data_IF_491712366135
#
_entry.id   IF_491712366135
#
_cell.length_a   1.000
_cell.length_b   1.000
_cell.length_c   1.000
_cell.angle_alpha   90.00
_cell.angle_beta   90.00
_cell.angle_gamma   90.00
#
_symmetry.space_group_name_H-M   'P 1'
#
loop_
_entity.id
_entity.type
_entity.pdbx_description
1 polymer ?
#
# COMPACT_ATOMS: atom_id res chain seq x y z
N UNK A 1 4.12 15.42 -15.23
CA UNK A 1 2.97 15.15 -14.28
C UNK A 1 1.91 15.19 -15.16
N UNK A 2 1.15 14.06 -15.57
CA UNK A 2 0.06 13.76 -16.31
C UNK A 2 -1.01 14.76 -15.42
N UNK A 3 -2.15 15.28 -15.88
CA UNK A 3 -2.90 15.62 -15.13
C UNK A 3 -4.42 15.23 -15.77
N UNK A 4 -5.28 14.78 -15.20
CA UNK A 4 -6.81 14.37 -15.91
C UNK A 4 -7.66 15.51 -15.50
N UNK A 5 -8.62 16.23 -16.36
CA UNK A 5 -9.30 17.31 -16.65
C UNK A 5 -10.44 17.63 -15.92
N UNK A 6 -10.99 16.22 -15.06
CA UNK A 6 -11.50 16.39 -14.17
C UNK A 6 -11.73 14.65 -13.30
N UNK A 7 -12.37 14.95 -12.50
CA UNK A 7 -11.99 13.41 -11.65
C UNK A 7 -12.80 12.44 -11.15
N UNK A 8 -14.18 12.47 -12.81
CA UNK A 8 -14.97 11.62 -13.21
C UNK A 8 -13.93 10.95 -14.18
N UNK A 9 -13.12 11.43 -14.36
CA UNK A 9 -12.20 10.86 -14.89
C UNK A 9 -10.85 9.82 -14.92
N UNK A 10 -10.63 9.70 -13.16
CA UNK A 10 -10.13 8.89 -12.27
C UNK A 10 -10.48 7.33 -12.65
N UNK A 11 -9.33 6.47 -13.07
CA UNK A 11 -9.56 5.30 -12.95
C UNK A 11 -9.07 4.64 -11.89
N UNK A 12 -9.08 3.48 -11.27
CA UNK A 12 -8.30 2.48 -10.07
C UNK A 12 -7.09 2.27 -11.01
N UNK A 13 -6.78 1.73 -11.97
CA UNK A 13 -5.68 1.98 -12.83
C UNK A 13 -4.82 3.18 -12.95
N UNK A 14 -5.05 4.43 -12.98
CA UNK A 14 -4.26 5.68 -12.15
C UNK A 14 -3.60 4.87 -10.95
N UNK A 15 -3.75 4.24 -9.84
CA UNK A 15 -2.91 4.00 -8.86
C UNK A 15 -1.88 2.83 -9.10
N UNK A 16 -2.07 2.35 -10.13
CA UNK A 16 -1.11 1.29 -10.94
C UNK A 16 -0.35 1.80 -12.11
N UNK A 17 -0.61 2.68 -12.73
CA UNK A 17 0.46 3.42 -14.04
C UNK A 17 1.05 4.88 -13.36
N UNK A 18 2.00 4.84 -14.30
CA UNK A 18 2.91 6.21 -14.03
C UNK A 18 2.73 7.01 -13.93
N UNK A 19 3.47 8.50 -13.26
CA UNK A 19 2.86 10.04 -13.14
C UNK A 19 3.10 11.10 -14.14
N UNK A 20 4.36 10.34 -15.19
CA UNK A 20 4.76 11.01 -15.69
C UNK A 20 5.10 11.41 -17.58
N UNK A 21 5.11 11.89 -17.97
CA UNK A 21 4.65 11.52 -19.61
C UNK A 21 5.03 10.11 -19.99
N UNK A 22 5.93 10.20 -19.87
CA UNK A 22 7.02 9.14 -20.38
C UNK A 22 6.15 7.51 -20.06
N UNK A 23 5.94 7.68 -19.27
CA UNK A 23 5.74 6.24 -18.23
C UNK A 23 3.90 6.42 -17.83
N UNK A 24 3.02 7.32 -18.10
CA UNK A 24 1.55 7.50 -18.10
C UNK A 24 0.82 6.16 -18.48
N UNK A 25 1.13 5.69 -19.77
CA UNK A 25 0.88 4.58 -20.04
C UNK A 25 1.02 2.97 -19.92
N UNK A 26 2.01 3.25 -18.89
CA UNK A 26 2.53 1.50 -18.73
C UNK A 26 2.34 1.65 -16.84
N UNK A 27 2.03 -0.04 -16.59
CA UNK A 27 2.57 -0.30 -14.80
C UNK A 27 3.26 0.35 -14.19
N UNK A 28 3.06 0.78 -13.36
CA UNK A 28 4.59 0.95 -12.63
C UNK A 28 4.67 0.09 -11.27
N UNK A 29 5.84 -0.62 -11.65
CA UNK A 29 6.05 -2.00 -11.17
C UNK A 29 5.73 -1.75 -9.14
N UNK A 30 6.48 -1.02 -9.15
CA UNK A 30 6.79 -0.43 -7.38
C UNK A 30 5.66 0.26 -7.00
N UNK A 31 4.57 0.56 -7.53
CA UNK A 31 2.94 0.82 -7.14
C UNK A 31 2.70 -0.64 -7.19
N UNK A 32 2.60 -1.16 -7.84
CA UNK A 32 1.88 -2.87 -7.74
C UNK A 32 2.49 -3.49 -6.68
N UNK A 33 3.97 -3.40 -6.42
CA UNK A 33 4.88 -4.30 -5.68
C UNK A 33 4.26 -3.30 -3.78
N UNK A 34 4.24 -1.79 -4.04
CA UNK A 34 3.82 -1.54 -2.65
C UNK A 34 2.31 -1.80 -2.36
N UNK A 35 1.25 -2.03 -3.42
CA UNK A 35 -0.14 -2.60 -3.19
C UNK A 35 0.12 -3.65 -2.53
N UNK A 36 0.56 -4.53 -3.28
CA UNK A 36 0.96 -6.20 -2.77
C UNK A 36 1.30 -6.01 -1.70
N UNK A 37 2.55 -5.59 -0.99
CA UNK A 37 2.76 -5.84 0.10
C UNK A 37 1.99 -5.13 1.55
N UNK A 38 0.96 -3.99 0.81
CA UNK A 38 -0.05 -3.34 1.32
C UNK A 38 -1.38 -4.57 1.54
N UNK A 39 -1.75 -4.91 1.14
CA UNK A 39 -2.59 -6.37 1.15
C UNK A 39 -2.42 -7.36 1.76
N UNK A 40 -0.81 -7.79 2.03
CA UNK A 40 -0.25 -8.89 2.84
C UNK A 40 -0.64 -8.21 4.15
N UNK A 41 -0.09 -7.10 4.34
CA UNK A 41 0.21 -6.60 5.93
C UNK A 41 -1.46 -6.57 6.40
N UNK A 42 -2.70 -5.78 5.43
CA UNK A 42 -4.15 -5.89 5.62
C UNK A 42 -4.31 -7.42 6.61
N UNK A 43 -4.35 -8.52 5.41
CA UNK A 43 -4.42 -9.77 5.61
C UNK A 43 -3.72 -9.98 6.95
N UNK A 44 -2.29 -10.03 7.15
CA UNK A 44 -2.00 -10.64 7.72
C UNK A 44 -2.33 -9.86 9.23
N UNK A 45 -2.85 -8.63 9.73
CA UNK A 45 -3.21 -8.21 10.41
C UNK A 45 -4.36 -8.48 10.83
N UNK A 46 -5.63 -8.62 9.76
CA UNK A 46 -6.78 -9.32 9.60
C UNK A 46 -6.88 -10.77 10.38
N UNK A 47 -5.97 -11.76 10.44
CA UNK A 47 -5.60 -13.10 11.01
C UNK A 47 -5.35 -12.91 12.61
N UNK A 48 -4.10 -11.72 12.45
CA UNK A 48 -3.97 -11.60 14.09
C UNK A 48 -5.17 -11.67 14.52
N UNK A 49 -6.46 -10.48 14.39
CA UNK A 49 -7.00 -9.75 14.84
C UNK A 49 -8.01 -11.40 15.12
N UNK A 50 -8.36 -11.67 14.06
CA UNK A 50 -9.50 -13.27 14.14
C UNK A 50 -8.71 -13.97 15.54
N UNK A 51 -7.49 -14.16 15.67
CA UNK A 51 -6.83 -15.21 16.77
C UNK A 51 -6.69 -14.38 18.06
N UNK A 52 -6.72 -13.24 18.49
CA UNK A 52 -6.79 -12.46 19.40
C UNK A 52 -8.10 -12.66 20.15
N UNK A 53 -9.45 -12.21 18.78
CA UNK A 53 -10.94 -12.02 19.44
C UNK A 53 -11.26 -13.64 19.70
N UNK A 54 -10.77 -14.98 18.86
CA UNK A 54 -11.18 -15.94 19.46
C UNK A 54 -10.77 -16.60 20.55
N UNK A 55 -9.20 -15.95 20.55
CA UNK A 55 -8.70 -16.10 22.29
C UNK A 55 -9.32 -15.65 23.32
N UNK A 56 -10.31 -14.09 23.15
CA UNK A 56 -11.25 -13.76 24.35
C UNK A 56 -12.09 -14.43 24.61
N UNK A 57 -13.05 -15.40 23.72
CA UNK A 57 -13.38 -15.82 23.86
C UNK A 57 -14.72 -15.39 24.39
N UNK A 58 -15.53 -15.31 26.04
CA UNK A 58 -16.56 -14.68 26.33
C UNK A 58 -15.84 -13.33 27.17
N UNK A 59 -14.84 -13.49 27.23
CA UNK A 59 -14.28 -11.90 27.82
C UNK A 59 -14.54 -10.81 26.72
N UNK A 60 -15.60 -9.96 26.83
CA UNK A 60 -15.54 -8.71 26.45
C UNK A 60 -14.79 -7.72 26.51
N UNK A 61 -13.77 -7.31 27.54
CA UNK A 61 -13.04 -6.63 27.59
C UNK A 61 -11.24 -7.30 26.69
N UNK A 62 -11.38 -8.47 26.68
CA UNK A 62 -10.01 -8.84 25.77
C UNK A 62 -10.57 -8.80 24.87
N UNK A 63 -12.19 -8.56 24.07
CA UNK A 63 -12.39 -9.03 22.94
C UNK A 63 -12.10 -7.46 21.65
N UNK A 64 -12.08 -6.19 22.68
CA UNK A 64 -11.98 -5.20 22.35
C UNK A 64 -10.40 -4.61 22.06
N UNK A 65 -9.10 -5.62 22.95
CA UNK A 65 -7.59 -5.41 22.91
C UNK A 65 -7.44 -5.84 21.54
N UNK A 66 -6.77 -4.90 20.83
CA UNK A 66 -6.43 -5.18 19.38
C UNK A 66 -4.57 -5.22 19.30
N UNK A 67 -4.52 -6.49 18.60
CA UNK A 67 -2.80 -7.05 18.90
C UNK A 67 -2.01 -5.27 18.31
N UNK A 68 -1.07 -5.72 18.76
CA UNK A 68 0.49 -4.78 18.23
C UNK A 68 0.35 -5.48 17.66
N UNK A 69 1.29 -4.60 15.84
CA UNK A 69 1.74 -5.10 14.73
C UNK A 69 2.98 -5.91 15.10
N UNK A 70 3.48 -6.83 14.45
CA UNK A 70 4.71 -7.47 14.89
C UNK A 70 5.62 -6.38 14.04
N UNK A 71 7.23 -6.45 14.84
CA UNK A 71 8.23 -5.99 14.33
C UNK A 71 8.74 -6.01 12.62
N UNK A 72 8.34 -7.42 12.41
CA UNK A 72 8.56 -8.13 11.09
C UNK A 72 7.50 -7.34 10.31
N UNK A 73 6.17 -7.17 10.42
CA UNK A 73 5.48 -6.87 9.78
C UNK A 73 5.40 -5.30 9.34
N UNK A 74 6.12 -4.26 10.48
CA UNK A 74 6.53 -3.11 10.56
C UNK A 74 7.73 -2.82 9.60
N UNK A 75 8.88 -3.61 9.40
CA UNK A 75 9.83 -3.55 8.85
C UNK A 75 9.69 -3.90 7.34
N UNK A 76 8.92 -5.06 6.99
CA UNK A 76 8.32 -5.19 5.63
C UNK A 76 7.69 -3.85 4.60
N UNK A 77 6.62 -3.74 5.83
CA UNK A 77 5.56 -1.93 5.39
C UNK A 77 6.58 -0.99 5.20
N UNK A 78 7.65 -0.92 6.13
CA UNK A 78 9.22 0.33 6.07
C UNK A 78 9.54 0.13 4.85
N UNK A 79 9.96 -0.92 4.35
CA UNK A 79 10.71 -1.08 3.33
C UNK A 79 10.05 -1.01 2.21
N UNK A 80 8.89 -1.49 1.73
CA UNK A 80 8.07 -1.40 0.56
C UNK A 80 7.33 -0.02 0.43
N UNK A 81 7.54 0.74 1.47
CA UNK A 81 6.83 2.40 1.60
C UNK A 81 8.18 3.26 1.34
N UNK A 82 9.48 3.05 1.27
CA UNK A 82 10.65 3.31 1.66
C UNK A 82 11.14 3.41 -0.31
N UNK A 83 11.51 2.31 -0.34
CA UNK A 83 11.49 1.92 -1.71
C UNK A 83 10.72 2.85 -2.75
N UNK A 84 9.06 2.90 -2.09
CA UNK A 84 8.28 3.61 -3.96
C UNK A 84 9.23 5.28 -3.48
N UNK A 85 9.09 5.68 -2.27
CA UNK A 85 9.64 6.89 -1.97
C UNK A 85 10.75 7.48 -2.21
N UNK A 86 11.82 6.13 -2.44
CA UNK A 86 13.07 6.51 -3.31
C UNK A 86 12.90 6.49 -4.58
N UNK A 87 12.10 5.62 -4.90
CA UNK A 87 11.82 6.04 -6.99
C UNK A 87 11.06 7.54 -7.20
N UNK A 88 9.75 7.49 -6.11
CA UNK A 88 8.97 8.70 -6.88
C UNK A 88 10.07 10.26 -7.01
N UNK A 89 10.91 10.65 -6.63
CA UNK A 89 11.99 11.88 -6.52
C UNK A 89 13.07 12.03 -8.40
N UNK A 90 12.71 10.40 -8.53
CA UNK A 90 13.97 10.06 -9.60
C UNK A 90 12.91 10.57 -10.61
N UNK A 91 12.74 11.48 -11.48
CA UNK A 91 12.28 12.45 -12.66
C UNK A 91 12.94 11.58 -13.83
N UNK A 92 12.21 10.85 -14.47
CA UNK A 92 12.08 10.41 -15.99
C UNK A 92 11.75 11.52 -16.87
N UNK A 93 11.69 13.02 -16.60
CA UNK A 93 11.56 13.89 -17.60
C UNK A 93 12.99 14.00 -18.52
N UNK A 94 12.58 13.62 -19.74
CA UNK A 94 13.65 13.80 -20.77
C UNK A 94 12.80 14.87 -21.40
N UNK A 95 12.28 16.22 -21.70
CA UNK A 95 11.83 16.81 -22.74
C UNK A 95 13.09 17.74 -23.62
N UNK A 96 13.18 16.90 -24.94
CA UNK A 96 13.68 17.59 -26.37
C UNK A 96 13.21 18.97 -26.21
#
# INVERSE_FOLDING_TARGET
>A
MVRKKSWRNANLADLFTGEEVDNFGYVDMAKVQNFFFTVIAIVSYAVMLGVAMAAAGTDVAGFFVFPDPTESLLAILGISHAGYLVDKPFVHSTPA
#
